data_IF_684825414802
#
_entry.id   IF_684825414802
#
_cell.length_a   1.000
_cell.length_b   1.000
_cell.length_c   1.000
_cell.angle_alpha   90.00
_cell.angle_beta   90.00
_cell.angle_gamma   90.00
#
_symmetry.space_group_name_H-M   'P 1'
#
loop_
_entity.id
_entity.type
_entity.pdbx_description
1 polymer ?
#
# COMPACT_ATOMS: atom_id res chain seq x y z
N UNK A 1 10.20 14.85 -9.11
CA UNK A 1 10.16 15.85 -9.39
C UNK A 1 9.02 16.71 -8.76
N UNK A 2 8.66 16.26 -7.91
CA UNK A 2 7.09 16.81 -7.04
C UNK A 2 7.26 17.48 -5.41
N UNK A 3 8.20 17.57 -5.48
CA UNK A 3 8.81 17.75 -3.87
C UNK A 3 8.28 19.78 -3.90
N UNK A 4 7.69 20.32 -4.41
CA UNK A 4 8.05 21.74 -4.28
C UNK A 4 6.38 22.26 -3.65
N UNK A 5 5.43 20.85 -2.61
CA UNK A 5 4.58 21.30 -1.80
C UNK A 5 3.32 21.76 -2.74
N UNK A 6 3.38 21.16 -3.65
CA UNK A 6 2.07 20.56 -4.48
C UNK A 6 1.53 19.69 -4.32
N UNK A 7 0.49 19.61 -4.34
CA UNK A 7 -0.28 18.18 -3.64
C UNK A 7 -0.60 17.47 -4.94
N UNK A 8 -0.20 16.09 -4.85
CA UNK A 8 -0.41 15.08 -5.64
C UNK A 8 -1.45 14.72 -5.75
N UNK A 9 -1.95 14.38 -7.33
CA UNK A 9 -3.54 14.29 -7.30
C UNK A 9 -3.59 12.96 -8.50
N UNK A 10 -4.51 12.24 -8.00
CA UNK A 10 -5.16 11.40 -9.28
C UNK A 10 -3.73 10.22 -9.79
N UNK A 11 -3.02 10.51 -10.74
CA UNK A 11 -2.30 9.99 -11.40
C UNK A 11 -1.07 9.76 -10.60
N UNK A 12 -0.56 11.08 -10.71
CA UNK A 12 0.60 11.53 -9.83
C UNK A 12 0.94 10.90 -8.79
N UNK A 13 0.04 10.38 -7.70
CA UNK A 13 0.25 9.76 -6.60
C UNK A 13 0.82 8.36 -6.61
N UNK A 14 0.21 7.51 -7.92
CA UNK A 14 0.79 6.32 -8.33
C UNK A 14 2.05 6.58 -9.09
N UNK A 15 2.15 7.28 -9.63
CA UNK A 15 3.48 7.25 -10.45
C UNK A 15 4.75 7.64 -9.20
N UNK A 16 4.03 8.49 -8.40
CA UNK A 16 5.28 8.98 -7.08
C UNK A 16 5.72 7.90 -6.60
N UNK A 17 4.54 6.84 -5.79
CA UNK A 17 4.55 5.44 -5.57
C UNK A 17 5.52 4.82 -5.80
N UNK A 18 5.21 4.71 -7.34
CA UNK A 18 6.06 3.51 -8.03
C UNK A 18 7.66 3.88 -8.16
N UNK A 19 7.45 5.10 -8.48
CA UNK A 19 9.28 5.55 -8.73
C UNK A 19 9.71 6.06 -7.01
N UNK A 20 8.97 5.60 -6.02
CA UNK A 20 9.58 5.39 -4.28
C UNK A 20 10.18 4.23 -4.02
N UNK A 21 9.25 2.95 -4.53
CA UNK A 21 9.36 1.83 -4.14
C UNK A 21 10.62 0.94 -5.41
N UNK A 22 10.32 1.75 -6.77
CA UNK A 22 11.85 1.05 -7.51
C UNK A 22 12.90 2.02 -7.02
N UNK A 23 13.05 3.05 -6.36
CA UNK A 23 14.33 3.78 -5.68
C UNK A 23 15.04 2.61 -5.41
N UNK A 24 14.60 1.55 -4.58
CA UNK A 24 14.74 0.97 -3.66
C UNK A 24 15.51 -0.98 -4.40
N UNK A 25 16.77 -0.69 -4.62
CA UNK A 25 17.54 -1.90 -5.60
C UNK A 25 16.96 -2.86 -4.81
N UNK A 26 16.41 -4.06 -5.95
CA UNK A 26 15.85 -5.44 -5.46
C UNK A 26 14.49 -5.18 -5.35
N UNK A 27 13.89 -4.24 -4.94
CA UNK A 27 12.25 -3.87 -4.50
C UNK A 27 11.63 -5.09 -4.90
N UNK A 28 11.76 -5.22 -5.93
CA UNK A 28 10.87 -6.61 -6.92
C UNK A 28 11.01 -7.68 -6.66
N UNK A 29 12.40 -7.81 -6.39
CA UNK A 29 12.79 -9.49 -5.71
C UNK A 29 11.97 -9.61 -4.35
N UNK A 30 12.37 -8.39 -3.73
CA UNK A 30 11.53 -8.77 -2.10
C UNK A 30 10.32 -8.73 -2.02
N UNK A 31 9.43 -8.14 -2.43
CA UNK A 31 7.85 -8.35 -2.50
C UNK A 31 7.55 -9.66 -3.12
N UNK A 32 8.43 -10.49 -4.27
CA UNK A 32 8.12 -11.63 -4.84
C UNK A 32 8.22 -12.56 -3.57
N UNK A 33 9.30 -12.44 -3.15
CA UNK A 33 9.91 -13.13 -1.75
C UNK A 33 8.69 -13.56 -0.83
N UNK A 34 8.28 -11.77 -0.46
CA UNK A 34 7.14 -11.86 0.56
C UNK A 34 6.09 -12.55 0.38
N UNK A 35 5.42 -11.79 -1.13
CA UNK A 35 3.85 -13.07 -1.64
C UNK A 35 4.67 -14.54 -1.61
N UNK A 36 5.47 -15.17 -2.04
CA UNK A 36 5.62 -16.42 -1.85
C UNK A 36 5.57 -16.77 -0.29
N UNK A 37 6.51 -16.07 0.41
CA UNK A 37 6.63 -16.83 1.95
C UNK A 37 5.21 -16.52 2.89
N UNK A 38 4.75 -16.08 2.44
CA UNK A 38 3.62 -15.18 3.49
C UNK A 38 2.12 -15.61 2.78
N UNK A 39 2.29 -15.96 1.21
CA UNK A 39 0.97 -16.29 0.82
C UNK A 39 0.34 -15.64 0.02
N UNK A 40 0.75 -13.85 0.08
CA UNK A 40 0.21 -12.40 -0.06
C UNK A 40 -0.06 -12.48 -1.67
N UNK A 41 -1.23 -12.24 -2.19
CA UNK A 41 -1.43 -12.16 -3.76
C UNK A 41 -1.89 -10.43 -3.35
N UNK A 42 -2.28 -10.07 -2.84
CA UNK A 42 -2.84 -8.83 -2.93
C UNK A 42 -2.13 -7.95 -1.86
N UNK A 43 -1.03 -6.05 -2.19
CA UNK A 43 -1.13 -5.31 -1.60
C UNK A 43 -1.54 -3.89 -1.55
N UNK A 44 -2.20 -3.60 -0.30
CA UNK A 44 -2.67 -2.42 -0.36
C UNK A 44 -1.99 -1.09 0.10
N UNK A 45 -1.28 0.11 -1.21
CA UNK A 45 -0.54 0.83 -0.58
C UNK A 45 -1.33 2.11 0.16
N UNK A 46 0.09 2.21 0.84
CA UNK A 46 -0.48 3.86 1.67
C UNK A 46 0.43 4.83 1.43
N UNK A 47 0.23 5.80 1.27
CA UNK A 47 1.56 6.84 1.35
C UNK A 47 1.54 7.97 2.19
N UNK A 48 2.65 8.51 2.60
CA UNK A 48 2.78 9.90 3.02
C UNK A 48 4.07 10.61 2.53
N UNK A 49 3.84 11.67 1.68
CA UNK A 49 5.33 12.27 1.48
C UNK A 49 5.65 14.01 1.53
N UNK A 50 6.60 14.05 1.67
CA UNK A 50 6.99 15.70 1.70
C UNK A 50 6.81 15.62 3.20
N UNK A 51 6.66 14.77 4.51
CA UNK A 51 6.15 15.04 5.71
C UNK A 51 7.70 15.88 6.36
N UNK A 52 7.55 17.15 5.93
CA UNK A 52 8.36 17.81 7.52
C UNK A 52 8.34 16.93 8.93
N UNK A 53 9.79 16.60 9.16
CA UNK A 53 9.68 15.78 10.69
C UNK A 53 9.67 17.17 11.44
N UNK A 54 9.97 18.40 11.28
CA UNK A 54 9.56 19.17 12.08
C UNK A 54 8.17 20.07 12.16
N UNK A 55 7.56 19.86 11.34
CA UNK A 55 6.14 19.71 11.39
C UNK A 55 5.36 18.84 11.84
N UNK A 56 5.66 17.77 11.88
CA UNK A 56 5.13 16.63 12.25
C UNK A 56 5.48 16.13 13.44
N UNK A 57 6.72 16.32 13.92
CA UNK A 57 7.42 16.42 15.60
C UNK A 57 8.31 14.67 15.40
N UNK A 58 7.22 13.64 14.99
CA UNK A 58 8.06 12.35 15.19
C UNK A 58 7.20 11.81 13.71
N UNK A 59 8.12 10.42 13.87
CA UNK A 59 8.10 9.65 12.63
C UNK A 59 6.44 8.67 12.84
N UNK A 60 6.06 8.81 13.70
CA UNK A 60 4.85 8.20 14.32
C UNK A 60 3.51 9.30 13.82
N UNK A 61 3.95 10.08 13.96
CA UNK A 61 2.59 10.86 13.10
C UNK A 61 2.53 11.04 11.74
N UNK A 62 3.88 10.35 11.33
CA UNK A 62 4.15 10.22 9.60
C UNK A 62 3.65 9.49 9.82
N UNK A 63 3.61 8.25 10.61
CA UNK A 63 2.47 6.85 10.14
C UNK A 63 1.38 7.15 10.29
N UNK A 64 0.62 7.99 11.05
CA UNK A 64 -0.74 7.96 11.76
C UNK A 64 -1.41 8.55 10.18
N UNK A 65 -0.80 9.38 9.42
CA UNK A 65 -0.99 10.12 8.48
C UNK A 65 -1.29 9.55 7.01
N UNK A 66 -0.44 7.89 7.30
CA UNK A 66 -1.14 7.53 6.27
C UNK A 66 -1.95 6.88 6.04
N UNK A 67 -2.78 6.51 7.23
CA UNK A 67 -4.14 5.72 7.98
C UNK A 67 -4.83 6.87 7.04
N UNK A 68 -5.16 8.19 7.21
CA UNK A 68 -5.89 9.59 6.43
C UNK A 68 -5.93 9.15 5.05
N UNK A 69 -5.02 8.75 4.48
CA UNK A 69 -5.14 9.12 3.03
C UNK A 69 -4.62 7.60 2.34
N UNK A 70 -5.20 6.13 2.45
CA UNK A 70 -5.38 4.78 2.01
C UNK A 70 -5.91 4.95 0.19
N UNK A 71 -5.15 4.62 -0.96
CA UNK A 71 -5.53 4.87 -2.06
C UNK A 71 -6.64 3.86 -2.43
N UNK A 72 -7.24 2.32 -1.62
CA UNK A 72 -7.83 2.00 -1.65
C UNK A 72 -8.78 1.73 -0.21
N UNK A 73 -10.45 1.16 -0.01
CA UNK A 73 -10.36 0.76 1.30
C UNK A 73 -9.94 -0.58 1.76
N UNK A 74 -9.72 -0.82 2.82
CA UNK A 74 -9.16 -2.44 3.04
C UNK A 74 -9.56 -2.25 4.21
N UNK A 75 -9.10 -3.38 5.12
CA UNK A 75 -9.78 -3.45 6.62
C UNK A 75 -8.45 -4.14 6.99
N UNK A 76 -7.63 -3.10 7.39
CA UNK A 76 -6.23 -3.16 7.88
C UNK A 76 -5.59 -4.20 9.10
N UNK A 77 -6.81 -4.50 10.22
CA UNK A 77 -6.79 -5.36 11.02
C UNK A 77 -6.84 -6.73 10.55
N UNK A 78 -7.13 -7.36 9.73
CA UNK A 78 -6.85 -8.44 8.26
C UNK A 78 -5.53 -8.44 7.69
N UNK A 79 -4.76 -7.77 7.95
CA UNK A 79 -3.34 -7.39 7.15
C UNK A 79 -2.50 -9.04 7.99
N UNK A 80 -1.41 -9.74 7.05
CA UNK A 80 -0.28 -11.26 7.44
C UNK A 80 0.51 -10.45 7.15
N UNK A 81 1.08 -9.28 6.53
CA UNK A 81 2.05 -8.58 7.20
C UNK A 81 2.64 -7.35 6.01
N UNK A 82 3.18 -6.55 6.59
CA UNK A 82 3.20 -5.26 6.31
C UNK A 82 5.13 -5.00 5.81
N UNK A 83 4.83 -4.15 4.47
CA UNK A 83 6.28 -3.47 4.05
C UNK A 83 6.68 -1.92 3.90
N UNK A 84 7.70 -1.41 4.80
CA UNK A 84 7.66 -0.26 4.86
C UNK A 84 9.00 0.17 4.28
N UNK A 85 8.44 1.10 3.31
CA UNK A 85 10.25 1.74 2.84
C UNK A 85 9.83 3.35 3.07
N UNK A 86 11.00 3.58 3.55
CA UNK A 86 11.28 5.38 4.33
C UNK A 86 12.05 5.69 3.18
N UNK A 87 11.74 6.61 2.54
CA UNK A 87 12.69 7.79 2.01
C UNK A 87 13.17 8.89 3.19
N UNK A 88 14.58 9.19 3.62
CA UNK A 88 14.58 10.14 4.25
C UNK A 88 16.49 11.16 3.58
N UNK A 89 16.20 12.19 4.42
CA UNK A 89 17.99 12.78 4.15
C UNK A 89 18.96 11.71 4.97
N UNK A 90 19.89 12.24 4.16
CA UNK A 90 21.34 10.94 4.52
C UNK A 90 21.94 11.63 6.16
N UNK A 91 21.81 12.92 7.03
CA UNK A 91 22.07 13.28 7.78
C UNK A 91 20.87 12.49 9.11
N UNK A 92 19.39 11.90 8.63
CA UNK A 92 18.70 10.93 9.48
C UNK A 92 19.32 9.57 9.86
N UNK A 93 20.51 9.46 9.40
CA UNK A 93 21.05 8.05 8.99
C UNK A 93 21.07 7.39 11.05
N UNK A 94 21.56 8.05 11.34
CA UNK A 94 21.51 7.95 13.26
C UNK A 94 20.31 7.44 13.87
N UNK A 95 19.50 8.43 13.44
CA UNK A 95 18.02 8.74 13.46
C UNK A 95 17.05 7.43 13.17
N UNK A 96 17.00 7.20 11.77
CA UNK A 96 16.16 6.26 11.24
C UNK A 96 17.22 4.98 10.97
N UNK A 97 17.92 4.56 12.53
CA UNK A 97 18.56 3.35 11.78
C UNK A 97 17.01 2.12 12.21
N UNK A 98 17.56 0.78 11.28
CA UNK A 98 16.47 -0.25 10.79
C UNK A 98 15.85 -0.68 12.45
N UNK A 99 16.58 -1.33 13.47
CA UNK A 99 16.15 -1.07 15.00
C UNK A 99 15.09 -0.12 14.98
N UNK A 100 15.42 0.65 14.93
CA UNK A 100 14.47 2.43 15.74
C UNK A 100 13.37 2.00 14.72
N UNK A 101 13.12 2.30 13.52
CA UNK A 101 12.15 2.03 12.45
C UNK A 101 11.27 0.76 12.84
N UNK A 102 12.01 -0.11 12.49
CA UNK A 102 11.26 -1.37 13.32
C UNK A 102 10.49 -1.39 14.34
N UNK A 103 10.90 -0.69 15.23
CA UNK A 103 10.43 -0.21 16.54
C UNK A 103 9.24 0.14 16.43
N UNK A 104 9.39 1.53 15.55
CA UNK A 104 8.26 2.66 15.33
C UNK A 104 7.11 1.95 15.23
N UNK A 105 7.29 1.07 13.92
CA UNK A 105 6.10 0.35 13.23
C UNK A 105 5.56 -0.28 14.06
N UNK A 106 6.07 -1.13 14.69
CA UNK A 106 5.63 -2.64 15.64
C UNK A 106 4.62 -1.96 16.56
N UNK A 107 5.10 -0.73 17.55
CA UNK A 107 4.17 0.28 17.89
C UNK A 107 3.19 1.07 17.87
N UNK A 108 3.00 1.39 16.31
CA UNK A 108 2.17 2.39 15.76
C UNK A 108 0.96 0.61 15.27
N UNK A 109 1.40 -0.58 14.70
CA UNK A 109 0.75 -1.08 14.41
C UNK A 109 0.49 -1.89 16.03
N UNK A 110 0.44 -1.99 17.02
CA UNK A 110 -0.48 -2.06 17.80
C UNK A 110 -0.77 -1.10 18.31
N UNK A 111 -0.96 0.03 18.60
CA UNK A 111 -1.07 1.16 19.07
C UNK A 111 -2.89 1.66 17.96
N UNK A 112 -2.27 1.69 16.70
CA UNK A 112 -3.68 2.05 16.37
C UNK A 112 -4.43 0.85 15.74
N UNK A 113 -3.83 -0.20 15.48
CA UNK A 113 -4.62 -0.90 14.50
C UNK A 113 -5.07 -2.22 15.30
N UNK A 114 -4.35 -2.20 16.54
CA UNK A 114 -4.35 -3.53 17.40
C UNK A 114 -3.89 -4.85 16.99
N UNK A 115 -2.57 -4.96 15.60
CA UNK A 115 -2.16 -6.01 14.88
C UNK A 115 -0.73 -5.99 15.17
N UNK A 116 -0.60 -7.48 15.04
CA UNK A 116 0.63 -7.59 15.49
C UNK A 116 1.50 -8.77 14.50
N UNK A 117 2.10 -8.07 13.14
CA UNK A 117 2.44 -8.81 11.69
C UNK A 117 3.64 -9.09 11.44
N UNK A 118 4.34 -9.72 10.81
CA UNK A 118 5.54 -9.47 10.34
C UNK A 118 5.33 -8.29 9.20
N UNK A 119 6.99 -7.42 9.77
CA UNK A 119 6.92 -6.48 9.20
C UNK A 119 8.52 -6.26 8.43
N UNK A 120 8.61 -5.63 7.49
CA UNK A 120 9.75 -5.56 6.59
C UNK A 120 10.25 -4.28 6.66
N UNK A 121 10.98 -3.50 7.31
CA UNK A 121 11.69 -1.78 7.29
C UNK A 121 12.49 -2.12 6.36
N UNK A 122 12.88 -0.76 5.39
CA UNK A 122 13.27 -0.69 5.07
C UNK A 122 13.72 1.30 4.66
N UNK A 123 14.81 1.55 4.61
CA UNK A 123 15.23 2.83 4.38
C UNK A 123 16.10 3.17 3.12
N UNK A 124 15.65 3.96 2.94
CA UNK A 124 16.63 4.94 1.51
C UNK A 124 16.83 6.06 2.06
N UNK A 125 18.40 6.49 2.51
CA UNK A 125 18.83 7.74 2.47
C UNK A 125 19.40 8.70 0.91
N UNK A 126 18.79 9.42 0.95
CA UNK A 126 19.12 11.17 -0.09
C UNK A 126 20.14 11.78 0.52
N UNK A 127 21.17 12.57 -0.50
CA UNK A 127 21.62 13.73 -0.35
C UNK A 127 20.64 14.93 -0.43
N UNK A 128 19.54 15.15 0.16
CA UNK A 128 18.63 16.48 -0.13
C UNK A 128 18.77 17.36 1.21
N UNK A 129 18.17 18.48 0.76
CA UNK A 129 18.32 19.86 2.08
C UNK A 129 17.12 19.46 2.28
N UNK A 130 16.96 20.02 3.67
CA UNK A 130 15.07 20.06 4.30
C UNK A 130 15.02 18.51 5.08
N UNK A 131 13.91 18.36 5.96
CA UNK A 131 13.72 17.68 6.89
C UNK A 131 12.57 16.44 6.39
N UNK A 132 12.42 16.50 5.03
CA UNK A 132 11.13 15.64 4.56
C UNK A 132 11.47 14.61 3.95
N UNK A 133 10.51 13.44 4.66
CA UNK A 133 10.68 12.02 4.47
C UNK A 133 9.07 11.57 3.90
N UNK A 134 9.57 10.91 3.15
CA UNK A 134 8.56 9.98 2.31
C UNK A 134 8.67 8.56 3.05
N UNK A 135 7.17 8.34 2.82
CA UNK A 135 7.00 7.17 3.44
C UNK A 135 5.53 6.07 2.52
N UNK A 136 6.26 5.01 1.94
CA UNK A 136 5.48 3.64 1.26
C UNK A 136 5.37 2.90 1.93
N UNK A 137 3.74 2.41 2.48
CA UNK A 137 3.63 1.18 3.27
C UNK A 137 2.61 0.32 2.52
N UNK A 138 3.07 -0.76 2.32
CA UNK A 138 2.15 -2.12 1.50
C UNK A 138 1.71 -2.96 2.84
N UNK A 139 0.40 -2.77 2.50
CA UNK A 139 -0.43 -4.18 3.21
C UNK A 139 -0.40 -5.60 2.77
N UNK A 140 0.04 -6.31 3.38
CA UNK A 140 0.01 -7.76 2.36
C UNK A 140 -1.57 -8.31 3.21
N UNK A 141 -1.98 -9.18 2.02
CA UNK A 141 -2.94 -10.39 2.55
C UNK A 141 -3.96 -9.72 4.18
N UNK A 142 -4.40 -8.91 3.60
CA UNK A 142 -5.95 -8.31 4.44
C UNK A 142 -6.73 -8.75 3.83
N UNK A 143 -8.06 -9.19 4.13
CA UNK A 143 -9.09 -9.53 3.55
C UNK A 143 -10.11 -8.77 2.41
N UNK A 144 -9.45 -9.46 1.49
CA UNK A 144 -10.33 -8.88 -0.06
C UNK A 144 -11.79 -9.16 -0.40
N UNK A 145 -12.47 -9.78 0.23
CA UNK A 145 -13.81 -10.31 0.12
C UNK A 145 -14.71 -9.35 -0.12
N UNK A 146 -14.63 -8.37 0.60
CA UNK A 146 -15.67 -7.22 0.43
C UNK A 146 -15.07 -6.61 -0.87
N UNK A 147 -13.87 -6.20 -1.30
CA UNK A 147 -13.73 -5.32 -2.81
C UNK A 147 -14.31 -6.62 -3.73
N UNK A 148 -13.69 -7.77 -3.56
CA UNK A 148 -14.27 -8.89 -4.91
C UNK A 148 -15.80 -8.93 -4.95
N UNK A 149 -16.42 -9.04 -3.69
CA UNK A 149 -17.75 -9.14 -3.70
C UNK A 149 -18.28 -7.95 -4.30
N UNK A 150 -18.12 -6.74 -3.68
CA UNK A 150 -18.49 -5.51 -5.01
C UNK A 150 -18.72 -5.23 -6.26
N UNK A 151 -17.23 -6.02 -6.81
CA UNK A 151 -16.55 -6.23 -8.08
C UNK A 151 -17.83 -7.50 -8.16
N UNK A 152 -17.71 -8.35 -7.89
CA UNK A 152 -18.97 -9.61 -8.54
C UNK A 152 -20.36 -8.80 -8.66
N UNK A 153 -20.73 -8.51 -7.42
CA UNK A 153 -22.27 -7.85 -7.72
C UNK A 153 -23.05 -7.24 -8.79
N UNK A 154 -21.45 -5.89 -8.98
CA UNK A 154 -21.68 -5.20 -10.08
C UNK A 154 -21.54 -6.06 -11.41
N UNK A 155 -20.83 -6.70 -11.67
CA UNK A 155 -20.43 -7.73 -12.25
C UNK A 155 -22.07 -8.93 -12.82
N UNK A 156 -22.22 -9.38 -11.81
CA UNK A 156 -23.74 -10.11 -11.83
C UNK A 156 -24.97 -8.79 -12.59
N UNK A 157 -24.87 -7.64 -11.83
CA UNK A 157 -26.31 -6.61 -12.09
C UNK A 157 -25.80 -6.23 -13.89
N UNK A 158 -24.28 -5.98 -14.02
CA UNK A 158 -24.65 -5.82 -15.36
C UNK A 158 -25.06 -7.52 -16.52
N UNK A 159 -24.14 -8.19 -16.11
CA UNK A 159 -24.84 -9.48 -16.72
C UNK A 159 -25.91 -9.84 -16.61
N UNK A 160 -26.78 -9.74 -15.96
CA UNK A 160 -28.35 -9.83 -15.29
C UNK A 160 -28.97 -8.95 -16.76
N UNK A 161 -28.81 -7.14 -16.14
CA UNK A 161 -29.59 -6.49 -17.67
C UNK A 161 -28.87 -6.85 -18.82
N UNK A 162 -27.78 -7.30 -19.36
CA UNK A 162 -27.07 -7.88 -20.74
C UNK A 162 -28.43 -8.96 -21.18
N UNK A 163 -28.59 -9.57 -19.82
CA UNK A 163 -29.26 -11.36 -20.43
C UNK A 163 -31.04 -10.67 -20.50
N UNK A 164 -31.11 -9.63 -19.50
CA UNK A 164 -32.67 -9.07 -19.95
C UNK A 164 -33.42 -8.24 -21.02
N UNK A 165 -31.79 -7.73 -21.76
CA UNK A 165 -31.90 -7.25 -22.50
C UNK A 165 -31.47 -7.80 -24.28
N UNK A 166 -31.88 -9.20 -23.65
CA UNK A 166 -31.31 -10.28 -25.02
C UNK A 166 -30.09 -10.01 -26.14
N UNK A 167 -29.05 -9.31 -25.18
CA UNK A 167 -27.94 -9.22 -25.61
C UNK A 167 -26.82 -10.24 -26.25
N UNK A 168 -27.21 -11.40 -25.54
CA UNK A 168 -26.27 -12.50 -25.35
C UNK A 168 -26.80 -13.68 -25.04
N UNK A 169 -26.03 -14.83 -25.49
CA UNK A 169 -26.13 -16.41 -25.43
C UNK A 169 -25.99 -16.49 -24.28
N UNK A 170 -27.12 -17.18 -23.43
CA UNK A 170 -26.91 -17.70 -21.82
C UNK A 170 -25.49 -18.69 -22.25
N UNK A 171 -25.09 -19.46 -22.74
CA UNK A 171 -24.23 -20.64 -22.80
C UNK A 171 -23.12 -20.23 -23.23
N UNK A 172 -22.65 -18.88 -23.68
CA UNK A 172 -21.15 -17.89 -24.02
C UNK A 172 -20.69 -17.84 -23.05
N UNK A 173 -22.09 -17.05 -21.38
CA UNK A 173 -21.48 -16.26 -20.40
C UNK A 173 -21.07 -17.58 -19.49
N UNK A 174 -21.84 -18.50 -19.35
CA UNK A 174 -21.64 -19.33 -18.27
C UNK A 174 -19.90 -19.93 -18.56
N UNK A 175 -19.90 -20.25 -20.01
CA UNK A 175 -18.38 -20.87 -20.33
C UNK A 175 -17.46 -20.04 -19.74
N UNK A 176 -17.41 -18.15 -19.92
CA UNK A 176 -16.33 -17.72 -19.70
C UNK A 176 -16.69 -17.09 -18.15
N UNK A 177 -17.59 -17.21 -17.69
CA UNK A 177 -17.27 -17.57 -15.64
C UNK A 177 -16.47 -18.68 -15.47
N UNK A 178 -16.85 -19.93 -16.32
CA UNK A 178 -16.21 -21.14 -15.57
C UNK A 178 -14.58 -20.87 -16.30
N UNK A 179 -14.51 -19.94 -17.27
CA UNK A 179 -12.63 -20.06 -17.50
C UNK A 179 -12.51 -18.79 -16.89
N UNK A 180 -13.19 -17.54 -15.98
CA UNK A 180 -12.46 -16.97 -15.86
C UNK A 180 -12.45 -16.74 -13.85
N UNK A 181 -13.38 -17.60 -13.29
CA UNK A 181 -13.42 -18.35 -11.80
C UNK A 181 -12.89 -19.49 -11.44
N UNK A 182 -12.15 -20.27 -12.00
CA UNK A 182 -11.45 -21.68 -11.97
C UNK A 182 -12.95 -22.74 -11.52
#
# INVERSE_FOLDING_TARGET
MHRAGEVLKGIDVVDYLLELLLEKEGFIRDIYKLSRNFGVQFFAPMLATGCSLSIYESFRNILDITLEQPLMGFDMSTASMIYVLVKAPIYYRDEFTKGKIEYEVTQWLKESLGVDVPQVCETIFVDEYGDRVDLAILVGGFDTSRLFNAINARIERFSNMYLEQGLYDRGLWERIKERLLG
#
